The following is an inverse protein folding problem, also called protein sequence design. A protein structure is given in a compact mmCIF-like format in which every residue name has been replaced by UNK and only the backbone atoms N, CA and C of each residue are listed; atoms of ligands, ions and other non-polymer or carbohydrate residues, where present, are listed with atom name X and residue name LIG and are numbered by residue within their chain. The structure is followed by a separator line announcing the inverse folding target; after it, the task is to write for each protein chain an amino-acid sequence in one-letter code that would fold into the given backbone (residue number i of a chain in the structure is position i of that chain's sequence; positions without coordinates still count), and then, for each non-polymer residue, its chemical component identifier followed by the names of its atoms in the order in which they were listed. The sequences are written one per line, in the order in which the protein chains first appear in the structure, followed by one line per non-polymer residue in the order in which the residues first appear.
data_IF_124832529160
#
_entry.id   IF_124832529160
#
_cell.length_a   1.000
_cell.length_b   1.000
_cell.length_c   1.000
_cell.angle_alpha   90.00
_cell.angle_beta   90.00
_cell.angle_gamma   90.00
#
_symmetry.space_group_name_H-M   'P 1'
#
loop_
_entity.id
_entity.type
_entity.pdbx_description
1 polymer ?
#
# COMPACT_ATOMS: atom_id res chain seq x y z
N UNK A 1 -21.20 -48.13 -37.01
CA UNK A 1 -20.57 -46.84 -36.10
C UNK A 1 -22.31 -45.71 -35.56
N UNK A 2 -22.59 -46.09 -34.30
CA UNK A 2 -23.47 -45.51 -34.23
C UNK A 2 -23.82 -43.99 -33.92
N UNK A 3 -25.13 -43.36 -34.91
CA UNK A 3 -25.36 -42.14 -34.94
C UNK A 3 -25.36 -41.39 -33.53
N UNK A 4 -25.87 -42.27 -33.17
CA UNK A 4 -26.59 -41.77 -31.13
C UNK A 4 -25.15 -41.83 -30.58
N UNK A 5 -23.82 -42.21 -30.66
CA UNK A 5 -22.54 -42.13 -29.75
C UNK A 5 -21.92 -40.65 -30.60
N UNK A 6 -21.78 -40.21 -31.51
CA UNK A 6 -21.82 -39.18 -32.19
C UNK A 6 -22.67 -37.41 -31.18
N UNK A 7 -24.16 -38.15 -31.55
CA UNK A 7 -24.96 -37.38 -30.75
C UNK A 7 -24.28 -36.62 -29.28
N UNK A 8 -24.63 -38.35 -28.58
CA UNK A 8 -23.44 -37.84 -27.04
C UNK A 8 -22.00 -37.18 -27.13
N UNK A 9 -21.41 -37.75 -27.78
CA UNK A 9 -19.87 -36.80 -27.69
C UNK A 9 -19.81 -35.13 -28.18
N UNK A 10 -20.84 -35.22 -28.76
CA UNK A 10 -21.13 -33.93 -29.49
C UNK A 10 -21.69 -33.06 -28.66
N UNK A 11 -22.92 -33.86 -27.81
CA UNK A 11 -23.50 -33.18 -26.42
C UNK A 11 -22.26 -32.63 -25.58
N UNK A 12 -21.61 -33.55 -24.83
CA UNK A 12 -20.61 -33.99 -23.69
C UNK A 12 -19.36 -32.64 -24.16
N UNK A 13 -19.30 -32.99 -25.71
CA UNK A 13 -18.26 -31.35 -26.02
C UNK A 13 -18.89 -30.32 -26.06
N UNK A 14 -19.68 -29.66 -26.26
CA UNK A 14 -20.77 -28.34 -26.24
C UNK A 14 -20.93 -28.57 -24.89
N UNK A 15 -21.39 -29.09 -24.09
CA UNK A 15 -21.65 -28.82 -22.60
C UNK A 15 -20.06 -28.46 -21.73
N UNK A 16 -18.94 -29.04 -22.24
CA UNK A 16 -17.99 -29.08 -21.71
C UNK A 16 -17.33 -27.40 -21.85
N UNK A 17 -17.34 -27.14 -23.54
CA UNK A 17 -17.33 -25.69 -23.67
C UNK A 17 -17.99 -24.71 -23.44
N UNK A 18 -19.12 -24.69 -22.83
CA UNK A 18 -20.02 -23.80 -22.28
C UNK A 18 -19.63 -23.65 -20.56
N UNK A 19 -19.38 -25.02 -20.37
CA UNK A 19 -18.79 -24.66 -18.77
C UNK A 19 -17.17 -23.80 -18.37
N UNK A 20 -16.19 -24.30 -19.55
CA UNK A 20 -15.30 -23.69 -19.65
C UNK A 20 -15.02 -21.95 -19.62
N UNK A 21 -16.51 -21.12 -20.45
CA UNK A 21 -16.78 -19.80 -20.49
C UNK A 21 -17.19 -19.22 -19.46
N UNK A 22 -17.61 -20.09 -18.04
CA UNK A 22 -18.36 -19.86 -16.65
C UNK A 22 -16.87 -19.34 -15.80
N UNK A 23 -15.68 -18.40 -16.53
CA UNK A 23 -15.11 -17.94 -15.69
C UNK A 23 -15.71 -16.80 -14.61
N UNK A 24 -15.21 -17.56 -12.79
CA UNK A 24 -15.74 -16.88 -12.23
C UNK A 24 -15.10 -15.60 -12.00
N UNK A 25 -16.25 -14.27 -12.56
CA UNK A 25 -15.87 -12.83 -12.39
C UNK A 25 -15.73 -12.50 -11.01
N UNK A 26 -14.61 -13.20 -10.13
CA UNK A 26 -14.48 -13.05 -8.60
C UNK A 26 -14.27 -11.83 -8.41
N UNK A 27 -15.11 -10.72 -7.97
CA UNK A 27 -15.00 -9.55 -7.10
C UNK A 27 -14.31 -9.14 -7.04
N UNK A 28 -13.76 -7.96 -8.19
CA UNK A 28 -13.28 -7.04 -8.88
C UNK A 28 -13.95 -5.90 -8.15
N UNK A 29 -14.99 -5.72 -7.45
CA UNK A 29 -15.92 -4.64 -6.93
C UNK A 29 -15.85 -4.34 -5.41
N UNK A 30 -14.49 -5.06 -4.70
CA UNK A 30 -14.69 -5.56 -3.16
C UNK A 30 -13.84 -4.10 -3.05
N UNK A 31 -13.26 -3.38 -3.61
CA UNK A 31 -12.09 -2.42 -3.60
C UNK A 31 -12.37 -1.01 -3.94
N UNK A 32 -13.34 -0.61 -4.71
CA UNK A 32 -13.57 0.58 -5.25
C UNK A 32 -12.56 2.14 -4.32
N UNK A 33 -12.12 2.90 -5.03
CA UNK A 33 -11.50 3.91 -4.44
C UNK A 33 -12.35 4.84 -3.10
N UNK A 34 -11.66 5.46 -2.52
CA UNK A 34 -12.64 6.58 -1.72
C UNK A 34 -13.25 5.77 -0.63
N UNK A 35 -13.72 4.44 -0.79
CA UNK A 35 -14.54 4.16 0.51
C UNK A 35 -13.57 3.89 2.24
N UNK A 36 -14.52 4.52 3.33
CA UNK A 36 -14.22 4.37 4.32
C UNK A 36 -14.33 3.26 4.66
N UNK A 37 -14.17 2.48 5.56
CA UNK A 37 -14.65 1.13 6.60
C UNK A 37 -15.65 1.40 7.42
N UNK A 38 -14.98 2.74 8.39
CA UNK A 38 -15.59 2.52 9.52
C UNK A 38 -15.60 4.27 10.26
N UNK A 39 -16.26 5.01 9.24
CA UNK A 39 -16.25 6.74 10.05
C UNK A 39 -18.07 7.09 10.18
N UNK A 40 -18.24 7.11 11.04
CA UNK A 40 -19.25 7.65 11.16
C UNK A 40 -19.99 9.02 11.04
N UNK A 41 -18.72 9.83 11.67
CA UNK A 41 -18.70 11.15 11.93
C UNK A 41 -17.55 11.92 11.53
N UNK A 42 -17.29 12.55 10.61
CA UNK A 42 -16.45 13.20 10.37
C UNK A 42 -15.97 14.82 10.81
N UNK A 43 -15.26 15.04 11.43
CA UNK A 43 -14.88 16.69 11.65
C UNK A 43 -14.18 16.61 10.25
N UNK A 44 -14.71 18.68 9.61
CA UNK A 44 -14.10 19.07 8.65
C UNK A 44 -13.02 19.55 8.90
N UNK A 45 -11.93 19.75 9.85
CA UNK A 45 -11.19 20.40 10.08
C UNK A 45 -9.95 19.76 11.40
N UNK A 46 -8.93 19.56 10.72
CA UNK A 46 -7.40 18.80 12.24
C UNK A 46 -7.18 20.33 12.88
N UNK A 47 -7.70 20.32 13.34
CA UNK A 47 -6.72 21.76 14.71
C UNK A 47 -7.60 21.61 15.99
N UNK A 48 -6.38 20.67 16.33
CA UNK A 48 -6.13 19.44 17.98
C UNK A 48 -6.90 18.13 17.15
N UNK A 49 -6.74 17.61 16.33
CA UNK A 49 -6.95 16.53 15.57
C UNK A 49 -6.86 15.28 17.02
N UNK A 50 -7.56 14.65 16.19
CA UNK A 50 -7.72 13.33 17.68
C UNK A 50 -7.29 11.83 16.53
N UNK A 51 -6.20 11.03 17.10
CA UNK A 51 -5.94 10.08 16.53
C UNK A 51 -6.88 9.17 15.86
N UNK A 52 -5.98 9.03 14.90
CA UNK A 52 -6.96 8.12 13.55
C UNK A 52 -7.09 6.78 14.22
N UNK A 53 -8.16 6.25 14.03
CA UNK A 53 -8.80 4.64 14.17
C UNK A 53 -8.10 4.11 12.95
N UNK A 54 -7.32 3.04 13.32
CA UNK A 54 -7.27 1.78 12.14
C UNK A 54 -8.49 1.70 11.21
N UNK A 55 -7.95 1.84 9.48
CA UNK A 55 -8.90 1.28 8.44
C UNK A 55 -9.66 2.54 8.47
N UNK A 56 -9.62 4.02 9.03
CA UNK A 56 -10.28 5.03 8.40
C UNK A 56 -10.06 6.09 7.10
N UNK A 57 -8.78 5.14 7.22
CA UNK A 57 -8.36 6.30 5.93
C UNK A 57 -7.24 5.73 4.98
N UNK A 58 -7.49 4.50 4.74
CA UNK A 58 -6.46 3.31 3.97
C UNK A 58 -5.85 3.83 2.93
N UNK A 59 -5.90 4.88 2.16
CA UNK A 59 -5.25 5.64 1.46
C UNK A 59 -3.92 6.29 2.01
N UNK A 60 -3.72 6.86 2.91
CA UNK A 60 -2.55 7.18 3.28
C UNK A 60 -1.52 6.64 3.43
N UNK A 61 -0.32 7.06 2.69
CA UNK A 61 1.03 6.63 3.04
C UNK A 61 1.99 7.01 3.50
N UNK A 62 3.18 6.91 3.90
CA UNK A 62 4.01 7.51 4.89
C UNK A 62 5.53 6.89 3.57
N UNK A 63 6.21 8.34 3.70
CA UNK A 63 7.33 8.32 2.24
C UNK A 63 8.32 8.69 3.72
N UNK A 64 9.54 7.71 2.89
CA UNK A 64 10.66 7.55 4.11
C UNK A 64 12.12 7.49 2.98
N UNK A 65 12.94 8.69 3.58
CA UNK A 65 14.67 8.44 3.37
C UNK A 65 14.90 7.36 3.27
N UNK A 66 16.35 7.24 2.47
CA UNK A 66 17.82 6.41 3.10
C UNK A 66 18.00 5.64 4.47
N UNK A 67 17.78 7.47 5.26
CA UNK A 67 17.79 7.29 6.72
C UNK A 67 16.66 6.93 7.95
N UNK A 68 16.07 6.08 6.98
CA UNK A 68 14.40 5.99 7.21
C UNK A 68 13.98 6.99 8.41
N UNK A 69 14.27 8.11 7.52
CA UNK A 69 13.37 9.66 8.35
C UNK A 69 12.77 9.89 7.36
N UNK A 70 11.03 9.81 8.08
CA UNK A 70 10.04 10.02 7.56
C UNK A 70 9.99 11.65 6.82
N UNK A 71 9.62 12.00 5.63
CA UNK A 71 9.48 13.08 4.72
C UNK A 71 8.36 13.78 4.56
N UNK A 72 7.71 12.32 4.45
CA UNK A 72 5.86 13.07 3.61
C UNK A 72 4.96 11.93 3.67
N UNK A 73 2.98 12.48 3.44
CA UNK A 73 2.69 11.67 3.44
C UNK A 73 2.55 11.63 1.97
N UNK A 74 1.45 11.02 1.77
CA UNK A 74 0.72 10.49 0.42
C UNK A 74 -0.50 10.00 0.35
N UNK A 75 -1.03 9.79 -1.01
CA UNK A 75 -1.76 9.24 -1.27
C UNK A 75 -2.41 8.10 -2.17
N UNK A 76 -2.47 6.74 -1.61
CA UNK A 76 -2.80 5.30 -2.73
C UNK A 76 -3.93 5.94 -3.91
N UNK A 77 -3.32 5.90 -5.62
CA UNK A 77 -4.68 6.26 -5.96
C UNK A 77 -4.49 4.97 -7.05
N UNK A 78 -3.68 4.01 -6.90
CA UNK A 78 -3.85 2.91 -7.46
C UNK A 78 -3.23 1.59 -7.00
N UNK A 79 -2.84 0.36 -7.17
CA UNK A 79 -1.95 -0.61 -6.41
C UNK A 79 -0.40 -0.13 -6.65
N UNK A 80 -0.24 0.94 -7.63
CA UNK A 80 1.40 1.06 -8.01
C UNK A 80 1.51 2.40 -8.24
N UNK A 81 0.72 3.45 -7.86
CA UNK A 81 0.70 4.39 -7.87
C UNK A 81 0.32 5.38 -6.52
N UNK A 82 0.93 6.30 -6.17
CA UNK A 82 0.95 7.04 -4.89
C UNK A 82 0.90 9.25 -5.14
N UNK A 83 -0.26 9.47 -4.92
CA UNK A 83 0.48 10.94 -5.48
C UNK A 83 0.61 11.59 -3.92
N UNK A 84 1.73 12.24 -4.32
CA UNK A 84 2.42 13.63 -2.97
C UNK A 84 2.84 14.77 -3.50
N UNK A 85 3.43 15.49 -2.93
CA UNK A 85 3.90 16.87 -3.33
C UNK A 85 5.31 16.82 -3.74
N UNK A 86 5.75 17.70 -4.85
CA UNK A 86 6.86 17.38 -5.78
C UNK A 86 8.11 17.83 -5.29
N UNK A 87 7.84 18.78 -3.78
CA UNK A 87 8.95 19.01 -2.98
C UNK A 87 9.39 18.56 -1.76
N UNK A 88 8.96 16.80 -2.09
CA UNK A 88 8.81 15.50 -1.23
C UNK A 88 10.55 15.13 -1.33
N UNK A 89 10.72 15.42 -2.49
CA UNK A 89 12.01 14.75 -3.41
C UNK A 89 12.63 15.38 -3.38
N UNK A 90 12.63 16.93 -3.73
CA UNK A 90 13.78 18.10 -4.17
C UNK A 90 14.28 17.15 -5.97
N UNK A 91 15.83 17.35 -5.53
CA UNK A 91 16.74 16.98 -6.45
C UNK A 91 17.13 15.50 -6.35
N UNK A 92 16.59 14.48 -5.35
CA UNK A 92 16.90 13.38 -5.13
C UNK A 92 16.44 12.42 -5.47
N UNK A 93 17.63 11.22 -6.11
CA UNK A 93 17.36 9.66 -6.59
C UNK A 93 16.10 9.34 -5.78
N UNK A 94 15.05 8.85 -6.82
CA UNK A 94 13.92 7.73 -6.42
C UNK A 94 14.25 6.22 -5.39
N UNK A 95 14.77 6.16 -6.25
CA UNK A 95 15.30 4.76 -5.63
C UNK A 95 15.93 5.00 -4.07
N UNK A 96 16.18 6.38 -3.12
CA UNK A 96 16.65 6.37 -1.76
C UNK A 96 15.20 6.99 -1.08
N UNK A 97 14.01 6.56 -1.57
CA UNK A 97 12.82 5.98 -0.59
C UNK A 97 12.09 5.51 -1.05
N UNK A 98 11.34 5.02 0.30
CA UNK A 98 10.40 4.06 0.01
C UNK A 98 8.71 4.50 0.97
N UNK A 99 8.06 3.46 0.42
CA UNK A 99 6.32 3.93 0.67
C UNK A 99 6.30 2.71 1.65
N UNK A 100 5.44 3.79 2.94
CA UNK A 100 4.59 2.25 3.73
C UNK A 100 3.28 2.41 4.16
N UNK A 101 2.54 1.60 3.65
CA UNK A 101 1.40 1.04 3.99
C UNK A 101 0.85 0.85 4.76
N UNK A 102 -0.99 0.60 5.27
CA UNK A 102 -1.46 -0.38 6.18
C UNK A 102 -1.10 -0.12 7.80
N UNK A 103 -0.72 1.09 8.03
CA UNK A 103 -0.34 1.64 9.37
C UNK A 103 -0.25 2.99 10.01
N UNK A 104 -1.45 2.28 11.09
CA UNK A 104 -1.12 4.44 12.30
C UNK A 104 0.14 4.70 13.12
N UNK A 105 0.87 3.54 12.96
CA UNK A 105 2.23 3.82 13.62
C UNK A 105 3.08 4.02 12.72
N UNK A 106 3.82 5.23 13.34
CA UNK A 106 5.24 5.62 12.48
C UNK A 106 6.32 5.18 12.72
N UNK A 107 6.35 4.39 14.35
CA UNK A 107 7.48 4.03 15.12
C UNK A 107 7.90 2.30 15.06
N UNK A 108 7.17 2.14 13.77
CA UNK A 108 6.91 0.42 13.47
C UNK A 108 8.49 0.40 12.37
N UNK A 109 9.48 0.40 13.07
CA UNK A 109 10.55 0.70 12.03
C UNK A 109 11.32 -1.11 12.06
N UNK A 110 10.98 -1.58 12.82
CA UNK A 110 11.95 -3.45 12.69
C UNK A 110 10.73 -4.26 11.74
N UNK A 111 9.91 -3.94 11.22
CA UNK A 111 9.07 -4.49 10.30
C UNK A 111 9.92 -4.32 8.62
N UNK A 112 10.31 -2.76 8.28
CA UNK A 112 10.62 -2.65 6.92
C UNK A 112 12.38 -2.95 6.81
N UNK A 113 12.83 -3.05 8.26
CA UNK A 113 14.44 -3.44 8.14
C UNK A 113 14.80 -4.66 8.25
N UNK A 114 13.67 -6.01 8.34
CA UNK A 114 14.11 -7.36 8.00
C UNK A 114 13.61 -7.48 6.40
N UNK A 115 13.28 -6.47 5.41
CA UNK A 115 13.08 -6.97 3.98
C UNK A 115 15.10 -7.63 3.32
N UNK A 116 14.29 -8.87 3.15
CA UNK A 116 15.93 -9.66 2.59
C UNK A 116 16.74 -8.33 1.68
N UNK A 117 17.86 -8.84 2.44
CA UNK A 117 18.90 -7.84 1.42
C UNK A 117 20.19 -9.09 0.85
N UNK A 118 19.24 -9.65 -0.46
CA UNK A 118 20.25 -10.66 -0.31
C UNK A 118 20.38 -11.91 0.50
N UNK A 119 19.49 -13.38 -0.21
CA UNK A 119 19.89 -14.75 1.13
C UNK A 119 21.68 -15.08 0.98
N UNK A 120 22.40 -14.33 1.32
CA UNK A 120 23.86 -15.00 2.02
C UNK A 120 24.50 -14.34 3.35
N UNK A 121 24.05 -15.21 4.30
CA UNK A 121 25.04 -15.97 5.71
C UNK A 121 24.49 -14.29 6.66
N UNK A 122 23.78 -14.71 7.74
CA UNK A 122 23.42 -14.12 8.91
C UNK A 122 24.66 -15.21 9.89
N UNK A 123 25.71 -15.04 10.55
CA UNK A 123 26.20 -15.13 11.43
C UNK A 123 25.90 -14.12 12.42
N UNK A 124 25.69 -15.08 13.52
CA UNK A 124 25.26 -14.79 14.92
C UNK A 124 26.41 -13.78 15.47
N UNK A 125 25.94 -12.63 16.35
CA UNK A 125 26.39 -12.00 17.49
C UNK A 125 25.34 -11.67 18.39
N UNK A 126 25.46 -12.42 19.34
CA UNK A 126 24.72 -12.34 20.85
C UNK A 126 25.60 -11.42 21.94
N UNK A 127 24.31 -10.50 21.76
CA UNK A 127 24.89 -9.32 22.73
C UNK A 127 24.17 -8.60 23.49
N UNK A 128 24.04 -8.87 25.01
CA UNK A 128 23.01 -8.47 26.25
C UNK A 128 23.21 -6.80 26.88
N UNK A 129 22.72 -6.14 27.07
CA UNK A 129 22.52 -5.28 28.02
C UNK A 129 20.49 -4.68 28.56
N UNK A 130 20.81 -5.35 30.13
CA UNK A 130 19.27 -4.93 30.65
C UNK A 130 19.09 -3.66 31.08
N UNK A 131 17.96 -2.78 31.18
CA UNK A 131 17.62 -1.62 32.49
C UNK A 131 16.17 -1.96 31.72
N UNK A 132 15.82 -2.37 33.18
CA UNK A 132 13.97 -2.74 33.40
C UNK A 132 13.56 -0.95 33.76
N UNK A 133 12.61 -0.52 33.14
CA UNK A 133 11.41 0.61 33.68
C UNK A 133 9.79 0.11 33.50
N UNK A 134 9.16 -0.26 34.29
CA UNK A 134 8.18 -0.21 34.29
C UNK A 134 7.08 0.39 33.69
N UNK A 135 6.06 0.07 32.57
CA UNK A 135 5.06 1.20 32.58
C UNK A 135 3.93 0.41 32.15
N UNK A 136 2.88 0.24 33.27
CA UNK A 136 1.83 -0.11 32.84
C UNK A 136 0.97 -0.02 31.51
N UNK A 137 1.14 -1.49 30.89
CA UNK A 137 0.53 -2.30 29.96
C UNK A 137 -1.36 -1.94 30.46
N UNK A 138 -1.61 -1.33 29.06
CA UNK A 138 -2.66 -1.92 28.20
C UNK A 138 -3.33 -1.01 27.15
N UNK A 139 -2.82 -2.09 26.10
CA UNK A 139 -2.53 -1.44 24.12
C UNK A 139 -3.23 -2.56 24.36
N UNK A 140 -4.42 -3.60 24.11
CA UNK A 140 -4.19 -4.88 23.22
C UNK A 140 -3.77 -5.13 22.16
N UNK A 141 -2.94 -5.53 21.98
CA UNK A 141 -2.23 -6.10 21.20
C UNK A 141 -2.85 -6.55 19.97
N UNK A 142 -3.18 -6.31 19.56
CA UNK A 142 -3.98 -6.75 17.91
C UNK A 142 -2.42 -6.89 17.44
N UNK A 143 -2.81 -8.65 16.72
CA UNK A 143 -2.04 -9.29 16.07
C UNK A 143 -1.18 -8.72 14.65
N UNK A 144 0.28 -8.76 14.65
CA UNK A 144 0.80 -8.59 13.52
C UNK A 144 0.38 -8.40 12.27
N UNK A 145 1.00 -8.19 11.50
CA UNK A 145 0.39 -7.53 9.87
C UNK A 145 -0.60 -7.12 9.63
N UNK A 146 -0.21 -5.71 9.20
CA UNK A 146 -0.15 -5.37 7.36
C UNK A 146 0.87 -4.36 7.19
N UNK A 147 1.80 -3.96 7.78
CA UNK A 147 2.76 -2.89 7.29
C UNK A 147 2.83 -3.42 5.83
N UNK A 148 2.89 -2.77 4.94
CA UNK A 148 3.91 -3.08 3.75
C UNK A 148 5.06 -1.86 3.33
N UNK A 149 6.21 -2.65 3.28
CA UNK A 149 6.74 -1.32 2.56
C UNK A 149 7.48 -1.58 1.21
N UNK A 150 7.50 -0.36 0.24
CA UNK A 150 7.40 -0.41 -1.02
C UNK A 150 9.00 0.40 -1.38
N UNK A 151 9.68 0.21 -2.05
CA UNK A 151 10.55 0.69 -2.58
C UNK A 151 10.44 1.65 -3.66
N UNK A 152 10.75 2.99 -3.60
CA UNK A 152 9.94 3.44 -4.99
C UNK A 152 10.69 3.40 -6.46
N UNK A 153 10.33 3.07 -7.44
CA UNK A 153 10.68 2.75 -8.84
C UNK A 153 10.81 4.13 -9.33
N UNK A 154 10.41 5.02 -9.76
CA UNK A 154 10.52 6.57 -10.22
C UNK A 154 9.33 7.31 -9.49
N UNK A 155 9.71 8.66 -9.90
CA UNK A 155 9.11 9.78 -9.46
C UNK A 155 8.46 10.94 -10.97
N UNK A 156 7.24 10.78 -11.03
CA UNK A 156 7.37 11.78 -12.41
C UNK A 156 6.78 13.30 -11.51
N UNK A 157 7.20 14.63 -11.64
CA UNK A 157 7.04 15.72 -11.32
C UNK A 157 6.56 16.45 -13.14
N UNK A 158 5.40 17.31 -12.72
CA UNK A 158 5.00 17.95 -13.79
C UNK A 158 6.97 19.12 -14.74
N UNK A 159 6.89 19.19 -15.68
CA UNK A 159 7.77 20.07 -16.06
C UNK A 159 7.97 21.52 -16.07
N UNK A 160 8.70 21.99 -14.57
CA UNK A 160 8.61 23.10 -14.20
C UNK A 160 9.40 23.89 -15.05
N UNK A 161 8.56 24.91 -15.97
CA UNK A 161 9.27 25.80 -17.28
C UNK A 161 9.47 26.92 -16.14
N UNK A 162 10.27 27.21 -15.07
CA UNK A 162 9.50 28.21 -14.85
C UNK A 162 10.24 27.60 -12.75
N UNK A 163 11.79 28.59 -12.79
CA UNK A 163 12.50 28.09 -11.02
C UNK A 163 11.77 28.13 -9.72
N UNK A 164 10.47 28.34 -9.66
CA UNK A 164 9.62 28.61 -8.49
C UNK A 164 9.23 27.26 -8.17
N UNK A 165 9.46 26.66 -6.97
CA UNK A 165 9.07 25.25 -6.67
C UNK A 165 7.55 24.84 -6.07
N UNK A 166 6.76 26.08 -6.25
CA UNK A 166 5.60 25.96 -5.81
C UNK A 166 4.47 26.06 -7.01
N UNK A 167 4.68 26.37 -8.05
CA UNK A 167 3.27 26.73 -9.04
C UNK A 167 2.94 25.05 -9.17
N UNK A 168 3.71 24.38 -9.37
CA UNK A 168 2.96 22.97 -9.06
C UNK A 168 3.72 21.63 -8.68
N UNK A 169 3.27 21.75 -7.60
CA UNK A 169 3.91 21.06 -6.15
C UNK A 169 2.87 20.24 -5.87
N UNK A 170 3.13 18.94 -7.42
CA UNK A 170 2.70 17.55 -7.37
C UNK A 170 3.83 16.65 -8.07
N UNK A 171 3.36 15.04 -7.25
CA UNK A 171 4.15 14.21 -8.04
C UNK A 171 3.42 12.94 -8.29
N UNK A 172 3.50 11.67 -8.84
CA UNK A 172 2.86 10.90 -9.02
C UNK A 172 4.46 9.57 -8.81
N UNK A 173 4.07 9.11 -7.35
CA UNK A 173 4.90 7.98 -7.37
C UNK A 173 4.61 6.85 -7.49
N UNK A 174 5.81 5.81 -8.55
CA UNK A 174 5.28 4.71 -8.80
C UNK A 174 6.06 3.77 -8.11
N UNK A 175 5.37 2.63 -7.49
CA UNK A 175 5.93 1.69 -6.53
C UNK A 175 6.89 0.29 -7.22
N UNK A 176 7.65 0.31 -7.20
CA UNK A 176 8.49 -1.09 -7.35
C UNK A 176 7.32 -2.41 -7.81
N UNK A 177 7.04 -2.64 -6.54
CA UNK A 177 5.98 -3.69 -6.35
C UNK A 177 4.57 -3.27 -6.51
N UNK A 178 3.28 -3.67 -6.89
CA UNK A 178 1.97 -3.85 -6.49
C UNK A 178 1.88 -4.31 -5.28
N UNK A 179 0.69 -3.42 -4.40
CA UNK A 179 -0.25 -3.30 -3.26
C UNK A 179 -0.95 -4.35 -3.80
N UNK A 180 -1.71 -5.07 -2.75
CA UNK A 180 -2.81 -5.94 -2.94
C UNK A 180 -3.74 -5.03 -1.89
N UNK A 181 -4.82 -5.09 -2.36
CA UNK A 181 -6.01 -4.15 -1.71
C UNK A 181 -6.79 -5.20 -0.16
N UNK A 182 -6.81 -4.10 0.62
CA UNK A 182 -6.96 -4.68 1.84
C UNK A 182 -8.18 -3.69 2.66
N UNK A 183 -8.11 -4.17 4.00
CA UNK A 183 -9.16 -3.16 4.95
C UNK A 183 -8.38 -2.02 5.24
N UNK A 184 -6.84 -1.87 5.39
CA UNK A 184 -6.09 -1.28 5.49
C UNK A 184 -5.38 -0.48 4.35
N UNK A 185 -5.25 -0.99 2.89
CA UNK A 185 -4.69 -0.36 2.04
C UNK A 185 -5.96 -0.23 0.92
N UNK A 186 -6.68 0.99 0.89
CA UNK A 186 -7.24 0.99 -0.27
C UNK A 186 -6.76 2.26 -1.01
N UNK A 187 -7.63 2.51 -2.03
CA UNK A 187 -7.06 3.76 -3.40
C UNK A 187 -8.05 5.12 -3.01
N UNK A 188 -7.71 5.84 -2.98
CA UNK A 188 -8.52 7.07 -2.85
C UNK A 188 -8.72 7.42 -4.47
N UNK A 189 -10.42 8.02 -4.22
CA UNK A 189 -10.42 8.62 -5.86
C UNK A 189 -10.16 9.81 -6.20
N UNK A 190 -9.72 9.77 -7.27
CA UNK A 190 -9.50 10.90 -7.47
C UNK A 190 -10.48 12.08 -8.36
N UNK A 191 -10.48 13.32 -8.42
CA UNK A 191 -11.86 14.21 -8.85
C UNK A 191 -11.90 14.15 -10.63
N UNK A 192 -12.95 14.50 -11.19
CA UNK A 192 -13.05 15.06 -12.39
C UNK A 192 -12.49 15.94 -12.80
#
# INVERSE_FOLDING_TARGET
MNSLFLVFVYTIVFLYESASLAGTAENDTQYDCGRRQTVKNISARIINGTEAARKNWPWVVAIYDSNDTLVCGGSLISEEYVVTAAHCFGNQDAHKFSVRLGTTDRTIVSQCNNTPKDPIIQEKTTGKTDISQKVNEECHEAPETELICVEVESVCTPIQNNCCLFMKDIAVVKLKTKVNYTDYIQPICLPK
#
